data_IF_302722771219
#
_entry.id   IF_302722771219
#
_cell.length_a   1.000
_cell.length_b   1.000
_cell.length_c   1.000
_cell.angle_alpha   90.00
_cell.angle_beta   90.00
_cell.angle_gamma   90.00
#
_symmetry.space_group_name_H-M   'P 1'
#
loop_
_entity.id
_entity.type
_entity.pdbx_description
1 polymer ?
#
# COMPACT_ATOMS: atom_id res chain seq x y z
N UNK A 1 -42.69 -37.58 56.67
CA UNK A 1 -43.91 -37.50 55.82
C UNK A 1 -43.77 -37.87 53.90
N UNK A 2 -43.73 -38.26 53.41
CA UNK A 2 -43.55 -39.06 51.95
C UNK A 2 -42.68 -37.85 51.49
N UNK A 3 -41.40 -39.06 51.11
CA UNK A 3 -41.66 -39.84 50.25
C UNK A 3 -41.47 -40.26 48.85
N UNK A 4 -41.70 -39.74 47.56
CA UNK A 4 -41.10 -40.47 46.05
C UNK A 4 -40.17 -40.12 45.48
N UNK A 5 -39.63 -41.55 45.05
CA UNK A 5 -38.91 -41.54 43.31
C UNK A 5 -37.60 -41.48 43.69
N UNK A 6 -36.72 -42.91 43.87
CA UNK A 6 -35.47 -43.32 43.37
C UNK A 6 -36.25 -43.99 41.94
N UNK A 7 -35.47 -43.83 40.86
CA UNK A 7 -34.85 -45.13 39.61
C UNK A 7 -35.82 -45.60 39.46
N UNK A 8 -35.88 -46.01 37.78
CA UNK A 8 -34.88 -47.24 37.10
C UNK A 8 -35.57 -47.61 35.81
N UNK A 9 -35.14 -47.96 35.15
CA UNK A 9 -35.58 -48.67 34.16
C UNK A 9 -35.39 -48.16 32.29
N UNK A 10 -33.91 -48.79 32.08
CA UNK A 10 -33.25 -49.35 30.63
C UNK A 10 -34.19 -48.49 29.21
N UNK A 11 -32.99 -48.93 28.57
CA UNK A 11 -32.75 -49.07 27.03
C UNK A 11 -32.88 -48.06 25.88
N UNK A 12 -32.06 -47.15 25.43
CA UNK A 12 -31.71 -47.26 24.03
C UNK A 12 -30.34 -46.83 23.64
N UNK A 13 -29.07 -47.64 23.66
CA UNK A 13 -28.75 -48.08 22.29
C UNK A 13 -27.77 -46.78 22.03
N UNK A 14 -26.82 -47.16 21.93
CA UNK A 14 -25.51 -46.20 20.86
C UNK A 14 -26.13 -45.83 19.61
N UNK A 15 -26.39 -44.60 19.28
CA UNK A 15 -26.12 -44.09 18.10
C UNK A 15 -24.98 -43.08 17.75
N UNK A 16 -23.46 -43.19 17.95
CA UNK A 16 -22.49 -42.48 17.76
C UNK A 16 -22.51 -41.83 16.39
N UNK A 17 -22.88 -40.14 17.19
CA UNK A 17 -23.18 -39.03 16.55
C UNK A 17 -20.95 -39.01 16.73
N UNK A 18 -20.64 -39.35 15.67
CA UNK A 18 -19.45 -38.12 15.69
C UNK A 18 -19.55 -36.76 15.95
N UNK A 19 -19.51 -36.36 17.31
CA UNK A 19 -19.02 -35.23 17.68
C UNK A 19 -18.15 -34.75 17.13
N UNK A 20 -18.35 -34.13 15.61
CA UNK A 20 -17.07 -33.28 15.31
C UNK A 20 -17.12 -32.66 15.85
N UNK A 21 -15.95 -32.39 16.41
CA UNK A 21 -15.00 -31.04 17.63
C UNK A 21 -14.85 -30.06 16.55
N UNK A 22 -15.91 -29.15 16.19
CA UNK A 22 -15.73 -28.26 15.21
C UNK A 22 -14.93 -26.60 15.58
N UNK A 23 -13.88 -27.24 16.40
CA UNK A 23 -13.21 -25.61 16.56
C UNK A 23 -12.57 -24.78 15.51
N UNK A 24 -12.54 -25.17 14.79
CA UNK A 24 -11.66 -24.38 13.18
C UNK A 24 -12.73 -23.11 12.87
N UNK A 25 -11.43 -21.81 12.97
CA UNK A 25 -11.65 -20.70 13.15
C UNK A 25 -12.44 -20.55 11.45
N UNK A 26 -13.15 -19.72 11.18
CA UNK A 26 -13.93 -18.95 10.54
C UNK A 26 -12.93 -18.03 9.57
N UNK A 27 -12.69 -18.19 8.39
CA UNK A 27 -12.24 -16.82 7.59
C UNK A 27 -12.65 -16.41 6.20
N UNK A 28 -11.98 -15.89 5.19
CA UNK A 28 -12.69 -15.21 3.92
C UNK A 28 -11.28 -15.42 3.14
N UNK A 29 -11.26 -16.04 2.06
CA UNK A 29 -10.89 -16.15 0.77
C UNK A 29 -11.16 -15.97 -0.28
N UNK A 30 -10.23 -15.44 -1.46
CA UNK A 30 -10.23 -14.85 -2.37
C UNK A 30 -11.38 -15.62 -3.44
N UNK A 31 -12.50 -15.46 -4.01
CA UNK A 31 -13.43 -16.02 -4.93
C UNK A 31 -12.67 -15.05 -5.95
N UNK A 32 -11.71 -15.93 -7.00
CA UNK A 32 -11.34 -15.48 -7.74
C UNK A 32 -12.45 -15.34 -9.15
N UNK A 33 -13.46 -16.15 -9.38
CA UNK A 33 -14.47 -15.69 -10.09
C UNK A 33 -15.16 -15.26 -10.55
N UNK A 34 -15.88 -15.10 -8.69
CA UNK A 34 -16.82 -13.74 -8.49
C UNK A 34 -16.29 -12.88 -7.87
N UNK A 35 -15.13 -12.50 -7.79
CA UNK A 35 -13.62 -10.69 -7.50
C UNK A 35 -14.77 -10.58 -5.83
N UNK A 36 -14.86 -11.53 -5.05
CA UNK A 36 -15.40 -11.64 -3.89
C UNK A 36 -14.83 -12.37 -2.98
N UNK A 37 -15.10 -11.93 -1.40
CA UNK A 37 -14.60 -13.03 -0.97
C UNK A 37 -16.06 -14.28 -0.12
N UNK A 38 -15.11 -15.09 -0.13
CA UNK A 38 -15.79 -16.64 -0.19
C UNK A 38 -15.41 -16.53 1.79
N UNK A 39 -16.70 -17.54 2.25
CA UNK A 39 -16.55 -17.60 3.68
C UNK A 39 -15.95 -18.90 3.41
N UNK A 40 -15.42 -19.83 4.35
CA UNK A 40 -15.13 -21.01 5.14
C UNK A 40 -15.52 -21.28 6.33
N UNK A 41 -15.87 -22.16 6.72
CA UNK A 41 -16.04 -22.32 8.18
C UNK A 41 -16.47 -24.09 8.55
N UNK A 42 -16.52 -23.74 9.53
CA UNK A 42 -16.76 -25.67 9.94
C UNK A 42 -15.65 -26.71 9.92
N UNK A 43 -15.71 -27.30 8.75
CA UNK A 43 -14.61 -28.18 8.47
C UNK A 43 -14.05 -28.01 7.56
N UNK A 44 -14.16 -26.89 6.95
CA UNK A 44 -13.32 -25.92 5.77
C UNK A 44 -12.61 -25.36 6.74
N UNK A 45 -12.77 -24.77 7.98
CA UNK A 45 -12.55 -23.41 8.34
C UNK A 45 -10.63 -23.54 8.78
N UNK A 46 -10.11 -22.56 9.43
CA UNK A 46 -9.00 -22.61 9.78
C UNK A 46 -8.60 -23.13 10.90
N UNK A 47 -6.80 -23.34 11.32
CA UNK A 47 -6.71 -23.45 12.33
C UNK A 47 -5.22 -23.51 12.82
N UNK A 48 -4.85 -22.89 14.21
CA UNK A 48 -3.55 -21.71 14.36
C UNK A 48 -3.15 -22.73 14.42
N UNK A 49 -1.52 -22.53 13.76
CA UNK A 49 -0.34 -22.22 13.41
C UNK A 49 0.78 -21.80 14.46
N UNK A 50 0.67 -22.69 15.78
CA UNK A 50 1.40 -22.08 17.03
C UNK A 50 2.96 -21.98 16.98
N UNK A 51 3.46 -22.92 15.47
CA UNK A 51 5.22 -22.84 15.69
C UNK A 51 5.53 -22.03 14.25
N UNK A 52 4.05 -21.67 14.02
CA UNK A 52 5.14 -20.44 12.56
C UNK A 52 5.44 -19.38 12.91
N UNK A 53 6.07 -18.41 12.54
CA UNK A 53 6.19 -16.88 12.93
C UNK A 53 6.77 -16.53 11.58
N UNK A 54 6.02 -15.19 11.27
CA UNK A 54 6.72 -14.17 10.19
C UNK A 54 7.79 -13.81 10.34
N UNK A 55 8.40 -13.69 9.21
CA UNK A 55 10.03 -13.55 9.16
C UNK A 55 10.21 -11.98 8.97
N UNK A 56 11.33 -11.76 9.62
CA UNK A 56 11.56 -9.99 9.37
C UNK A 56 13.58 -9.99 8.81
N UNK A 57 13.91 -11.49 8.45
CA UNK A 57 15.10 -11.63 8.35
C UNK A 57 15.98 -11.53 6.96
N UNK A 58 14.84 -10.91 6.28
CA UNK A 58 15.51 -11.04 4.83
C UNK A 58 16.36 -10.07 5.07
N UNK A 59 17.42 -9.38 4.49
CA UNK A 59 18.37 -7.96 4.30
C UNK A 59 17.45 -7.29 3.57
N UNK A 60 17.09 -5.38 3.75
CA UNK A 60 16.78 -4.64 2.97
C UNK A 60 17.28 -4.44 1.77
N UNK A 61 16.45 -3.86 0.61
CA UNK A 61 16.73 -3.75 -0.78
C UNK A 61 17.95 -2.48 -0.86
N UNK A 62 18.82 -2.62 -1.43
CA UNK A 62 19.38 -1.26 -1.59
C UNK A 62 18.96 -0.17 -1.69
N UNK A 63 19.51 1.17 -1.31
CA UNK A 63 19.12 2.42 -1.58
C UNK A 63 18.83 2.49 -3.19
N UNK A 64 17.77 3.64 -3.56
CA UNK A 64 17.72 4.30 -4.83
C UNK A 64 19.09 4.73 -5.10
N UNK A 65 19.35 4.54 -6.15
CA UNK A 65 20.90 5.41 -6.46
C UNK A 65 20.50 6.98 -6.67
N UNK A 66 21.14 7.60 -6.07
CA UNK A 66 21.06 9.43 -5.78
C UNK A 66 21.03 9.97 -7.16
N UNK A 67 20.06 10.74 -7.82
CA UNK A 67 20.34 11.18 -9.23
C UNK A 67 22.00 11.58 -9.28
N UNK A 68 22.49 10.84 -10.62
CA UNK A 68 23.11 11.69 -10.92
C UNK A 68 23.31 13.03 -11.32
N UNK A 69 24.42 14.04 -10.88
CA UNK A 69 24.70 14.93 -11.35
C UNK A 69 24.40 15.35 -12.59
N UNK A 70 23.35 16.39 -13.27
CA UNK A 70 23.45 16.83 -14.53
C UNK A 70 24.76 16.81 -15.28
N UNK A 71 24.73 15.55 -16.49
CA UNK A 71 25.55 15.48 -16.75
C UNK A 71 26.01 16.48 -17.99
N UNK A 72 27.74 17.33 -17.67
CA UNK A 72 27.67 18.72 -18.24
C UNK A 72 27.24 18.80 -19.54
N UNK A 73 26.82 19.66 -20.07
CA UNK A 73 25.91 19.61 -21.48
C UNK A 73 26.93 19.10 -22.46
N UNK A 74 26.71 17.84 -23.20
CA UNK A 74 27.31 17.12 -24.22
C UNK A 74 27.70 18.12 -25.61
N UNK A 75 29.25 18.54 -25.31
CA UNK A 75 29.66 19.42 -26.52
C UNK A 75 29.15 18.27 -27.90
N UNK A 76 28.92 18.96 -29.04
CA UNK A 76 28.55 18.01 -30.16
C UNK A 76 29.06 17.28 -30.42
N UNK A 77 28.86 16.00 -30.19
CA UNK A 77 29.36 14.78 -30.89
C UNK A 77 29.62 14.96 -32.31
N UNK A 78 31.31 14.95 -32.98
CA UNK A 78 31.66 14.89 -34.28
C UNK A 78 30.82 13.78 -35.15
N UNK A 79 29.94 13.56 -35.97
CA UNK A 79 29.38 12.82 -36.29
C UNK A 79 30.77 11.28 -37.41
N UNK A 80 30.56 10.16 -36.43
CA UNK A 80 31.42 9.04 -36.99
C UNK A 80 31.49 8.98 -38.27
N UNK A 81 31.99 8.44 -39.29
CA UNK A 81 31.85 8.69 -40.70
C UNK A 81 31.71 6.68 -40.55
N UNK A 82 31.25 6.21 -42.11
CA UNK A 82 30.61 5.08 -42.58
C UNK A 82 31.95 3.79 -42.12
N UNK A 83 33.55 3.97 -41.99
CA UNK A 83 34.18 3.25 -41.54
C UNK A 83 34.16 3.00 -40.24
N UNK A 84 33.88 3.91 -39.32
CA UNK A 84 34.19 3.76 -38.08
C UNK A 84 33.09 2.73 -37.49
N UNK A 85 31.80 2.47 -38.36
CA UNK A 85 30.89 2.03 -37.90
C UNK A 85 30.88 0.51 -38.33
N UNK A 86 31.98 0.42 -39.22
CA UNK A 86 32.28 -1.49 -39.64
C UNK A 86 33.13 -1.54 -38.82
N UNK A 87 34.05 -0.89 -38.70
CA UNK A 87 35.08 -1.51 -37.29
C UNK A 87 34.75 -2.09 -36.22
N UNK A 88 33.59 -1.13 -35.26
CA UNK A 88 32.91 -1.61 -34.62
C UNK A 88 31.77 -2.52 -34.44
N UNK A 89 31.40 -2.96 -35.31
CA UNK A 89 30.58 -3.87 -35.53
C UNK A 89 31.62 -5.49 -35.59
N UNK A 90 32.69 -5.13 -36.34
CA UNK A 90 33.30 -6.28 -36.28
C UNK A 90 34.30 -6.37 -35.36
N UNK A 91 34.70 -5.48 -34.06
CA UNK A 91 35.14 -5.68 -32.98
C UNK A 91 34.03 -6.16 -32.14
N UNK A 92 32.67 -5.64 -31.98
CA UNK A 92 31.61 -6.34 -31.45
C UNK A 92 31.38 -7.79 -31.30
N UNK A 93 31.24 -7.98 -32.70
CA UNK A 93 31.26 -9.91 -33.04
C UNK A 93 32.51 -10.07 -32.60
N UNK A 94 33.75 -10.26 -32.50
CA UNK A 94 34.81 -10.72 -31.93
C UNK A 94 34.97 -11.19 -30.49
N UNK A 95 34.18 -10.04 -29.81
CA UNK A 95 34.41 -9.93 -28.61
C UNK A 95 33.04 -10.66 -27.74
N UNK A 96 31.99 -10.96 -28.77
CA UNK A 96 31.00 -11.78 -28.47
C UNK A 96 30.83 -13.02 -28.76
N UNK A 97 31.71 -13.49 -29.67
CA UNK A 97 32.55 -14.90 -29.88
C UNK A 97 33.91 -15.10 -28.92
N UNK A 98 34.73 -14.29 -27.88
CA UNK A 98 35.42 -14.55 -27.19
C UNK A 98 34.89 -15.07 -25.87
N UNK A 99 33.65 -14.79 -25.74
CA UNK A 99 32.77 -14.66 -24.79
C UNK A 99 31.68 -15.90 -24.73
N UNK A 100 31.32 -16.70 -25.55
CA UNK A 100 30.76 -17.62 -25.96
C UNK A 100 31.91 -18.61 -26.12
N UNK A 101 33.35 -18.38 -26.14
CA UNK A 101 34.15 -19.49 -26.16
C UNK A 101 35.09 -20.11 -24.78
N UNK A 102 34.72 -18.85 -23.63
CA UNK A 102 34.97 -18.82 -22.68
C UNK A 102 34.22 -19.25 -21.91
N UNK A 103 32.80 -19.17 -22.14
CA UNK A 103 31.59 -19.84 -21.26
C UNK A 103 31.38 -21.51 -21.76
N UNK A 104 31.20 -21.62 -22.99
CA UNK A 104 31.90 -23.29 -23.47
C UNK A 104 33.11 -23.75 -22.44
N UNK A 105 34.30 -22.92 -23.07
CA UNK A 105 35.26 -23.72 -21.74
C UNK A 105 34.42 -24.40 -20.39
N UNK A 106 33.88 -23.14 -19.75
CA UNK A 106 33.36 -23.23 -18.32
C UNK A 106 32.61 -24.94 -18.17
N UNK A 107 31.65 -25.09 -19.22
CA UNK A 107 30.71 -26.11 -19.33
C UNK A 107 31.54 -27.61 -19.73
N UNK A 108 32.48 -27.82 -20.19
CA UNK A 108 33.22 -28.67 -20.60
C UNK A 108 34.28 -29.05 -19.59
N UNK A 109 34.28 -28.35 -17.97
CA UNK A 109 35.26 -28.49 -17.11
C UNK A 109 34.68 -29.82 -16.06
N UNK A 110 35.41 -30.95 -16.68
CA UNK A 110 34.66 -32.39 -15.33
C UNK A 110 34.98 -31.41 -14.10
N UNK A 111 33.78 -31.83 -13.33
CA UNK A 111 33.77 -31.79 -12.09
C UNK A 111 34.71 -32.75 -11.19
N UNK A 112 35.87 -32.35 -10.64
CA UNK A 112 36.59 -33.82 -9.59
C UNK A 112 35.44 -34.14 -8.59
N UNK A 113 35.82 -35.66 -8.47
CA UNK A 113 35.33 -36.76 -8.10
C UNK A 113 35.40 -36.80 -6.44
N UNK A 114 33.93 -36.98 -6.02
CA UNK A 114 33.81 -36.30 -4.65
C UNK A 114 34.81 -37.46 -3.72
N UNK A 115 35.41 -37.10 -2.72
CA UNK A 115 35.96 -37.52 -1.56
C UNK A 115 35.09 -38.28 -0.73
N UNK A 116 34.92 -39.11 -0.67
CA UNK A 116 33.49 -40.10 0.25
C UNK A 116 34.50 -39.84 1.69
N UNK A 117 33.51 -38.73 2.62
CA UNK A 117 33.62 -39.07 3.72
C UNK A 117 32.81 -39.80 4.60
N UNK A 118 33.43 -40.51 5.76
CA UNK A 118 32.31 -41.96 6.30
C UNK A 118 31.08 -41.22 6.75
N UNK A 119 30.20 -42.02 6.81
CA UNK A 119 28.41 -41.81 7.01
C UNK A 119 28.16 -41.38 8.34
N UNK A 120 27.74 -39.97 8.38
CA UNK A 120 27.30 -39.68 9.81
C UNK A 120 26.27 -40.79 10.50
N UNK A 121 26.41 -40.50 11.70
CA UNK A 121 25.28 -41.41 12.68
C UNK A 121 23.90 -40.90 12.17
N UNK A 122 22.82 -42.09 11.72
CA UNK A 122 21.24 -41.27 11.58
C UNK A 122 21.09 -40.64 12.25
N UNK A 123 20.67 -39.26 11.16
CA UNK A 123 20.16 -37.90 12.05
C UNK A 123 18.63 -38.52 11.42
N UNK A 124 17.98 -37.99 13.29
CA UNK A 124 16.84 -37.97 13.61
C UNK A 124 16.17 -37.18 12.01
N UNK A 125 14.93 -37.57 11.23
CA UNK A 125 14.05 -36.63 10.62
C UNK A 125 13.76 -35.69 11.19
N UNK A 126 14.42 -34.51 10.94
CA UNK A 126 13.74 -32.94 11.14
C UNK A 126 12.95 -33.28 9.93
N UNK A 127 11.28 -33.63 10.63
CA UNK A 127 10.03 -32.29 9.86
C UNK A 127 10.55 -31.40 9.09
N UNK A 128 10.08 -31.55 7.39
CA UNK A 128 11.09 -30.36 7.07
C UNK A 128 10.46 -29.18 7.67
N UNK A 129 11.26 -28.27 7.92
CA UNK A 129 10.96 -26.81 8.75
C UNK A 129 10.23 -25.89 7.33
N UNK A 130 9.39 -25.79 7.79
CA UNK A 130 8.35 -24.68 6.50
C UNK A 130 9.05 -23.64 6.64
N UNK A 131 9.71 -23.35 5.49
CA UNK A 131 10.53 -21.73 5.70
C UNK A 131 9.41 -20.81 5.96
N UNK A 132 9.36 -20.02 6.45
CA UNK A 132 8.23 -18.90 6.99
C UNK A 132 8.22 -17.94 5.95
N UNK A 133 6.77 -17.00 5.81
CA UNK A 133 6.65 -15.81 5.14
C UNK A 133 7.41 -14.93 5.83
N UNK A 134 8.77 -13.83 4.92
CA UNK A 134 9.07 -13.00 4.59
C UNK A 134 8.34 -12.12 4.58
N UNK A 135 8.26 -10.56 5.21
CA UNK A 135 7.16 -9.95 5.28
C UNK A 135 7.49 -9.21 3.70
N UNK A 136 8.91 -9.06 3.40
CA UNK A 136 9.19 -8.20 2.34
C UNK A 136 8.73 -9.32 0.76
N UNK A 137 8.20 -10.51 1.10
CA UNK A 137 7.71 -10.78 0.14
C UNK A 137 6.40 -11.02 -0.31
N UNK A 138 5.43 -9.91 0.71
CA UNK A 138 4.15 -9.44 0.12
C UNK A 138 3.57 -8.52 -1.18
N UNK A 139 4.81 -8.01 -1.80
CA UNK A 139 4.76 -7.21 -3.07
C UNK A 139 4.40 -8.29 -4.03
N UNK A 140 5.63 -9.71 -4.06
CA UNK A 140 5.27 -10.47 -4.97
C UNK A 140 3.46 -11.29 -4.57
N UNK A 141 3.25 -11.54 -3.28
CA UNK A 141 1.88 -11.79 -3.60
C UNK A 141 0.80 -10.87 -3.92
N UNK A 142 1.02 -9.51 -3.50
CA UNK A 142 -0.22 -8.34 -4.19
C UNK A 142 -0.07 -8.46 -5.75
N UNK A 143 1.26 -8.59 -6.82
CA UNK A 143 1.06 -9.03 -7.93
C UNK A 143 0.62 -10.15 -8.67
N UNK A 144 0.01 -11.07 -7.73
CA UNK A 144 -0.53 -12.60 -8.16
C UNK A 144 -2.23 -12.13 -8.05
N UNK A 145 -2.07 -10.71 -6.93
CA UNK A 145 -3.99 -10.47 -6.61
C UNK A 145 -4.19 -9.49 -7.60
N UNK A 146 -3.15 -9.26 -8.73
CA UNK A 146 -3.13 -7.99 -9.84
C UNK A 146 -3.65 -6.48 -9.09
N UNK A 147 -2.21 -6.32 -7.59
CA UNK A 147 -2.38 -5.40 -7.64
C UNK A 147 -0.37 -4.88 -7.63
N UNK A 148 -0.43 -4.29 -8.73
CA UNK A 148 0.97 -4.09 -9.10
C UNK A 148 1.11 -2.75 -8.45
N UNK A 149 0.73 -1.60 -8.98
CA UNK A 149 0.66 -0.23 -7.91
C UNK A 149 1.19 -0.27 -6.68
N UNK A 150 0.00 -0.99 -5.84
CA UNK A 150 0.23 -1.19 -4.41
C UNK A 150 1.66 -2.16 -4.34
N UNK A 151 1.46 -3.35 -4.91
CA UNK A 151 3.19 -3.85 -4.71
C UNK A 151 4.28 -3.06 -5.09
N UNK A 152 4.84 -2.30 -6.00
CA UNK A 152 5.76 -1.36 -6.68
C UNK A 152 6.08 -0.25 -5.07
N UNK A 153 4.46 0.54 -4.88
CA UNK A 153 4.51 1.18 -2.95
C UNK A 153 4.91 0.29 -2.10
N UNK A 154 4.37 -0.28 -1.97
CA UNK A 154 5.35 -1.28 -0.84
C UNK A 154 7.03 -2.07 -0.95
N UNK A 155 7.46 -2.02 -2.15
CA UNK A 155 8.44 -2.50 -2.50
C UNK A 155 9.44 -1.00 -2.27
N UNK A 156 9.08 -0.07 -2.74
CA UNK A 156 9.72 1.59 -2.69
C UNK A 156 9.71 1.77 -1.18
N UNK A 157 9.01 1.21 -0.03
CA UNK A 157 9.10 1.72 1.06
C UNK A 157 9.75 1.05 1.86
N UNK A 158 10.02 -0.42 1.49
CA UNK A 158 11.11 -1.14 1.83
C UNK A 158 12.39 -1.06 1.14
N UNK A 159 12.45 -0.42 0.19
CA UNK A 159 13.44 0.13 -0.32
C UNK A 159 14.29 1.70 0.59
N UNK A 160 13.25 2.01 1.21
CA UNK A 160 13.05 3.53 1.34
C UNK A 160 14.05 3.81 2.53
N UNK A 161 15.23 4.89 2.70
CA UNK A 161 15.60 5.47 4.14
C UNK A 161 14.71 5.52 4.92
N UNK A 162 14.95 5.54 5.88
CA UNK A 162 14.44 5.68 7.42
C UNK A 162 14.33 6.72 7.42
N UNK A 163 11.94 6.76 7.28
CA UNK A 163 11.09 7.91 7.22
C UNK A 163 10.02 7.55 7.99
N UNK A 164 9.68 8.64 9.66
CA UNK A 164 8.21 7.58 9.85
C UNK A 164 8.04 9.24 10.85
N UNK A 165 6.83 9.56 11.00
CA UNK A 165 6.33 10.48 11.89
C UNK A 165 6.07 9.87 12.89
N UNK A 166 6.52 10.42 14.03
CA UNK A 166 6.16 9.62 15.41
C UNK A 166 4.88 10.04 16.01
N UNK A 167 4.39 11.39 15.82
CA UNK A 167 2.39 11.99 15.74
C UNK A 167 1.90 12.00 14.58
N UNK A 168 0.73 11.83 14.61
CA UNK A 168 -0.64 12.01 13.91
C UNK A 168 -0.05 13.12 13.14
N UNK A 169 -0.37 13.92 14.40
CA UNK A 169 0.47 15.74 13.89
C UNK A 169 1.62 15.58 13.01
N UNK A 170 2.80 14.89 13.41
CA UNK A 170 3.78 15.13 12.49
C UNK A 170 3.98 14.48 11.14
N UNK A 171 2.61 13.85 11.00
CA UNK A 171 2.64 13.06 9.91
C UNK A 171 1.61 14.02 9.29
N UNK A 172 0.79 14.40 9.52
CA UNK A 172 -0.33 15.89 8.65
C UNK A 172 1.13 16.90 8.43
N UNK A 173 1.66 16.64 9.40
CA UNK A 173 2.62 18.06 9.10
C UNK A 173 4.26 17.69 8.01
N UNK A 174 3.90 16.31 7.63
CA UNK A 174 5.40 15.55 7.17
C UNK A 174 6.63 16.02 7.74
N UNK A 175 6.96 15.73 9.15
CA UNK A 175 7.73 15.46 10.06
C UNK A 175 8.38 14.48 10.29
N UNK A 176 9.66 14.03 10.24
CA UNK A 176 10.09 13.13 10.21
C UNK A 176 10.55 13.01 11.66
N UNK A 177 11.45 11.36 11.95
CA UNK A 177 11.51 11.12 13.12
C UNK A 177 12.29 11.79 14.30
N UNK A 178 13.11 13.03 13.16
CA UNK A 178 14.22 13.88 13.74
C UNK A 178 13.83 15.45 13.99
N UNK A 179 12.24 15.54 13.50
CA UNK A 179 11.77 16.80 13.76
C UNK A 179 11.73 17.45 12.73
N UNK A 180 12.08 17.09 11.61
CA UNK A 180 12.65 17.85 10.10
C UNK A 180 11.58 17.56 9.39
N UNK A 181 11.44 18.58 8.46
CA UNK A 181 10.44 18.63 7.28
C UNK A 181 10.94 16.78 6.74
N UNK A 182 9.97 16.19 6.07
CA UNK A 182 10.19 15.21 5.30
C UNK A 182 11.28 15.92 4.10
N UNK A 183 12.52 14.78 3.43
CA UNK A 183 13.61 15.14 2.51
C UNK A 183 12.80 14.86 0.84
N UNK A 184 13.17 15.85 0.21
CA UNK A 184 12.60 15.48 -0.97
C UNK A 184 12.27 14.09 -2.23
N UNK A 185 13.54 12.74 -1.19
CA UNK A 185 12.95 11.47 -1.77
C UNK A 185 11.94 11.25 -1.10
N UNK A 186 11.16 11.60 -0.30
CA UNK A 186 9.88 10.87 0.73
C UNK A 186 8.81 11.70 -0.07
N UNK A 187 9.36 12.23 -1.55
CA UNK A 187 7.90 12.69 -2.19
C UNK A 187 7.90 11.84 -3.36
N UNK A 188 7.32 10.88 -3.47
CA UNK A 188 6.61 10.06 -5.08
C UNK A 188 5.94 11.28 -5.63
N UNK A 189 5.63 11.94 -6.39
CA UNK A 189 5.18 12.35 -7.80
C UNK A 189 5.30 11.51 -8.75
N UNK A 190 5.38 10.39 -9.11
CA UNK A 190 5.76 9.25 -9.95
C UNK A 190 4.98 8.50 -10.53
N UNK A 191 5.02 7.53 -9.18
CA UNK A 191 4.13 5.80 -9.17
C UNK A 191 2.65 6.18 -9.10
N UNK A 192 2.14 7.07 -9.20
CA UNK A 192 0.14 7.19 -9.15
C UNK A 192 0.33 7.96 -9.72
N UNK A 193 -0.45 7.84 -10.86
CA UNK A 193 -1.14 8.69 -12.22
C UNK A 193 -2.65 9.11 -11.73
N UNK A 194 -3.06 10.58 -11.53
CA UNK A 194 -4.32 10.71 -11.95
C UNK A 194 -5.09 10.18 -12.69
N UNK A 195 -5.11 10.19 -13.79
CA UNK A 195 -5.50 8.87 -15.16
C UNK A 195 -5.69 7.59 -14.63
N UNK A 196 -4.67 6.63 -13.99
CA UNK A 196 -5.05 5.33 -13.61
C UNK A 196 -6.03 5.56 -12.14
N UNK A 197 -6.06 6.27 -11.31
CA UNK A 197 -7.09 6.62 -10.61
C UNK A 197 -8.19 6.88 -10.57
N UNK A 198 -8.12 7.33 -12.06
CA UNK A 198 -9.92 7.68 -12.75
C UNK A 198 -10.47 6.45 -13.29
N UNK A 199 -9.58 5.71 -13.42
CA UNK A 199 -10.45 4.30 -14.09
C UNK A 199 -11.12 3.39 -12.80
N UNK A 200 -11.04 3.67 -11.87
CA UNK A 200 -11.70 3.32 -10.32
C UNK A 200 -13.11 4.17 -10.51
N UNK A 201 -14.47 3.65 -10.66
CA UNK A 201 -15.53 4.26 -10.81
C UNK A 201 -15.67 5.16 -9.63
N UNK A 202 -15.41 4.56 -7.96
CA UNK A 202 -15.63 5.21 -7.30
C UNK A 202 -14.74 6.47 -7.17
N UNK A 203 -13.58 6.68 -7.06
CA UNK A 203 -12.86 7.34 -7.39
C UNK A 203 -13.16 8.53 -8.08
N UNK A 204 -13.56 8.18 -9.90
CA UNK A 204 -13.75 9.09 -10.44
C UNK A 204 -15.46 9.39 -10.63
N UNK A 205 -16.19 8.89 -9.13
CA UNK A 205 -17.31 9.97 -9.23
C UNK A 205 -17.03 11.11 -8.15
N UNK A 206 -16.31 10.53 -6.78
CA UNK A 206 -16.02 11.39 -6.13
C UNK A 206 -15.10 12.84 -7.33
N UNK A 207 -13.85 12.37 -7.95
CA UNK A 207 -13.60 13.36 -9.10
C UNK A 207 -14.47 14.31 -9.63
N UNK A 208 -15.62 13.93 -10.38
CA UNK A 208 -16.55 14.53 -10.63
C UNK A 208 -17.21 15.57 -9.88
N UNK A 209 -17.71 14.63 -8.51
CA UNK A 209 -18.59 15.59 -7.41
C UNK A 209 -17.73 16.82 -7.18
N UNK A 210 -16.29 16.81 -6.94
CA UNK A 210 -15.07 18.15 -6.79
C UNK A 210 -15.21 19.03 -7.77
N UNK A 211 -15.70 19.22 -8.69
CA UNK A 211 -15.95 19.79 -9.57
C UNK A 211 -17.30 20.47 -9.46
N UNK A 212 -18.35 19.78 -8.75
CA UNK A 212 -19.67 20.69 -8.68
C UNK A 212 -19.73 21.96 -7.93
N UNK A 213 -20.11 23.77 -8.16
CA UNK A 213 -20.15 24.62 -7.62
C UNK A 213 -20.69 24.08 -5.96
N UNK A 214 -21.50 23.23 -5.51
CA UNK A 214 -21.71 23.11 -4.30
C UNK A 214 -20.85 22.80 -3.65
N UNK A 215 -19.98 22.34 -4.09
CA UNK A 215 -18.62 21.07 -3.46
C UNK A 215 -17.66 22.69 -3.16
N UNK A 216 -17.50 23.12 -4.09
CA UNK A 216 -16.09 23.88 -4.07
C UNK A 216 -16.78 25.60 -3.02
N UNK A 217 -17.96 26.10 -3.46
CA UNK A 217 -18.38 27.01 -2.55
C UNK A 217 -18.70 26.94 -1.21
N UNK A 218 -18.93 25.60 -0.45
CA UNK A 218 -18.97 25.10 0.91
C UNK A 218 -18.85 26.36 1.49
N UNK A 219 -19.26 26.70 3.23
CA UNK A 219 -18.70 27.97 3.98
C UNK A 219 -17.29 27.31 4.46
N UNK A 220 -16.56 26.66 4.43
CA UNK A 220 -15.25 25.93 4.58
C UNK A 220 -14.38 25.96 3.64
N UNK A 221 -14.87 25.79 2.54
CA UNK A 221 -14.24 26.01 1.07
C UNK A 221 -14.18 27.82 0.36
N UNK A 222 -14.82 28.70 1.11
CA UNK A 222 -14.63 29.85 0.73
C UNK A 222 -14.11 30.90 1.76
N UNK A 223 -13.85 30.20 3.32
CA UNK A 223 -13.41 30.73 3.90
C UNK A 223 -11.56 29.94 3.98
N UNK A 224 -11.36 29.27 3.72
CA UNK A 224 -10.08 28.60 2.85
C UNK A 224 -9.57 29.20 1.94
N UNK A 225 -10.40 29.64 0.80
CA UNK A 225 -10.14 30.26 -0.23
C UNK A 225 -9.53 31.87 -0.21
N UNK A 226 -10.53 32.46 1.15
CA UNK A 226 -10.70 33.86 1.53
C UNK A 226 -8.96 33.73 2.18
N UNK A 227 -8.67 32.83 3.02
CA UNK A 227 -7.34 32.34 3.59
C UNK A 227 -6.09 32.52 3.25
N UNK A 228 -6.34 31.83 1.91
CA UNK A 228 -5.15 31.17 0.57
C UNK A 228 -4.84 32.69 -0.03
N UNK A 229 -5.70 33.39 -0.36
CA UNK A 229 -5.69 34.81 -1.60
C UNK A 229 -5.39 35.74 -1.02
N UNK A 230 -5.86 35.89 0.18
CA UNK A 230 -5.25 37.22 1.23
C UNK A 230 -3.98 37.07 1.63
N UNK A 231 -2.98 36.22 1.33
CA UNK A 231 -1.93 36.84 1.48
C UNK A 231 -0.90 36.78 0.16
N UNK A 232 -1.79 36.42 -1.52
CA UNK A 232 -1.48 36.76 -2.40
C UNK A 232 -2.00 37.88 -3.54
N UNK A 233 -3.12 38.81 -2.49
CA UNK A 233 -3.53 40.10 -2.90
C UNK A 233 -2.66 41.10 -3.55
N UNK A 234 -3.07 40.92 -4.78
CA UNK A 234 -2.07 42.00 -5.97
C UNK A 234 -3.78 43.00 -6.38
N UNK A 235 -3.02 44.17 -7.02
CA UNK A 235 -4.03 44.93 -7.84
C UNK A 235 -4.21 44.71 -9.21
N UNK A 236 -5.42 44.22 -10.25
CA UNK A 236 -5.28 44.38 -10.97
C UNK A 236 -4.75 43.41 -12.08
N UNK A 237 -4.39 42.03 -11.43
CA UNK A 237 -3.83 41.00 -12.05
C UNK A 237 -4.33 40.02 -11.64
N UNK A 238 -4.19 38.89 -12.64
CA UNK A 238 -4.14 36.98 -12.69
C UNK A 238 -3.18 36.69 -12.32
N UNK A 239 -2.91 35.90 -10.81
CA UNK A 239 -2.00 35.04 -9.85
C UNK A 239 -2.30 33.44 -10.89
N UNK A 240 -1.46 33.07 -10.94
CA UNK A 240 -1.15 31.63 -11.76
C UNK A 240 -0.37 31.06 -10.12
N UNK A 241 -1.30 30.48 -9.33
CA UNK A 241 -0.83 29.77 -7.94
C UNK A 241 0.26 28.66 -8.02
N UNK A 242 0.79 27.91 -9.00
CA UNK A 242 1.80 27.20 -9.51
C UNK A 242 2.85 27.85 -9.77
N UNK A 243 2.85 28.69 -10.52
CA UNK A 243 4.05 29.28 -10.64
C UNK A 243 4.41 30.34 -9.52
N UNK A 244 3.38 30.78 -8.57
CA UNK A 244 3.85 31.12 -7.43
C UNK A 244 4.71 30.11 -6.53
N UNK A 245 4.38 28.85 -6.57
CA UNK A 245 5.04 28.03 -5.91
C UNK A 245 6.40 27.25 -6.90
N UNK A 246 6.49 28.08 -7.54
CA UNK A 246 7.43 27.53 -8.69
C UNK A 246 7.74 26.17 -9.34
N UNK A 247 6.60 25.97 -9.51
CA UNK A 247 5.68 24.68 -10.46
C UNK A 247 5.69 23.22 -9.19
N UNK A 248 6.17 23.41 -7.92
CA UNK A 248 6.12 22.84 -7.03
C UNK A 248 4.79 22.64 -5.99
N UNK A 249 4.10 21.04 -6.41
CA UNK A 249 3.08 21.08 -6.23
C UNK A 249 2.87 20.29 -4.61
N UNK A 250 3.82 20.23 -3.99
CA UNK A 250 3.32 20.00 -2.54
C UNK A 250 3.83 21.49 -2.11
N UNK A 251 4.35 22.63 -2.16
CA UNK A 251 3.99 23.93 -2.05
C UNK A 251 2.48 24.46 -2.32
N UNK A 252 2.26 24.08 -3.58
CA UNK A 252 0.91 24.57 -3.88
C UNK A 252 -0.42 23.87 -3.06
N UNK A 253 0.05 22.62 -2.44
CA UNK A 253 -0.95 22.31 -1.53
C UNK A 253 -0.70 22.97 -0.51
N UNK A 254 0.45 22.83 0.03
CA UNK A 254 0.44 23.57 1.16
C UNK A 254 -0.21 24.93 1.54
N UNK A 255 -0.48 25.93 0.01
CA UNK A 255 -0.40 27.09 0.28
C UNK A 255 -2.03 27.50 -0.49
N UNK A 256 -2.11 26.71 -1.41
CA UNK A 256 -3.67 27.05 -2.13
C UNK A 256 -4.76 26.19 -2.06
N UNK A 257 -4.39 24.70 -1.24
CA UNK A 257 -5.39 23.88 -1.25
C UNK A 257 -6.69 24.42 -0.62
N UNK A 258 -7.45 24.03 -0.74
CA UNK A 258 -9.01 24.71 -0.31
C UNK A 258 -10.05 23.88 -0.38
N UNK A 259 -10.21 22.65 -0.83
CA UNK A 259 -11.61 21.52 -0.50
C UNK A 259 -10.58 20.33 -0.95
N UNK A 260 -11.60 19.31 -0.46
CA UNK A 260 -10.93 17.74 -1.34
C UNK A 260 -12.15 16.76 -1.20
N UNK A 261 -12.50 15.54 -1.86
CA UNK A 261 -13.33 14.81 -1.82
C UNK A 261 -12.35 13.53 -1.31
N UNK A 262 -12.97 13.06 -0.32
CA UNK A 262 -12.64 11.58 0.09
C UNK A 262 -13.08 10.08 -0.52
N UNK A 263 -12.03 9.58 -1.05
CA UNK A 263 -12.38 8.08 -1.56
C UNK A 263 -12.41 6.96 -0.49
N UNK A 264 -13.60 6.90 0.00
CA UNK A 264 -13.36 5.82 1.16
C UNK A 264 -12.79 4.23 0.59
N UNK A 265 -11.97 3.64 1.06
CA UNK A 265 -11.73 2.13 0.90
C UNK A 265 -12.58 1.07 1.43
N UNK A 266 -12.72 0.21 1.01
CA UNK A 266 -13.72 -1.29 1.18
C UNK A 266 -12.90 -1.37 2.29
N UNK A 267 -11.92 -1.37 2.58
CA UNK A 267 -10.78 -2.36 3.49
C UNK A 267 -10.11 -1.64 4.85
N UNK A 268 -10.56 -0.57 4.61
CA UNK A 268 -9.36 0.21 6.19
C UNK A 268 -10.68 1.23 7.10
N UNK A 269 -12.03 1.09 6.90
CA UNK A 269 -12.28 2.15 7.80
C UNK A 269 -13.73 1.06 8.68
N UNK A 270 -13.76 1.21 10.09
CA UNK A 270 -14.51 0.70 10.89
C UNK A 270 -14.74 -0.56 11.00
N UNK A 271 -14.11 -1.43 11.69
CA UNK A 271 -14.10 -3.19 12.34
C UNK A 271 -15.09 -3.39 12.62
N UNK A 272 -16.35 -2.69 13.00
CA UNK A 272 -17.61 -3.00 13.55
C UNK A 272 -18.46 -4.05 12.73
N UNK A 273 -19.26 -4.26 13.57
CA UNK A 273 -20.69 -5.47 13.00
C UNK A 273 -21.05 -5.19 11.79
N UNK A 274 -20.72 -4.31 10.73
CA UNK A 274 -20.60 -3.64 9.40
C UNK A 274 -19.86 -4.17 8.35
N UNK A 275 -18.93 -4.41 8.99
CA UNK A 275 -17.41 -5.22 8.19
C UNK A 275 -17.89 -6.58 7.41
N UNK A 276 -18.94 -7.60 8.30
CA UNK A 276 -19.48 -8.47 7.52
C UNK A 276 -20.37 -8.52 6.00
N UNK A 277 -21.39 -7.30 6.53
CA UNK A 277 -22.35 -6.83 5.25
C UNK A 277 -21.59 -5.99 4.35
N UNK A 278 -20.53 -5.32 4.73
CA UNK A 278 -19.64 -4.67 3.20
C UNK A 278 -18.61 -5.57 2.77
N UNK A 279 -17.74 -6.45 3.93
CA UNK A 279 -17.24 -7.91 2.98
C UNK A 279 -17.95 -8.80 1.77
N UNK A 280 -18.76 -8.70 2.13
CA UNK A 280 -20.18 -9.93 1.60
C UNK A 280 -20.54 -8.72 0.50
N UNK A 281 -20.33 -7.73 0.02
CA UNK A 281 -21.47 -6.52 -0.12
C UNK A 281 -19.86 -5.89 -1.22
N UNK A 282 -18.96 -5.95 -0.77
CA UNK A 282 -17.96 -5.28 -1.41
C UNK A 282 -16.75 -6.20 -1.92
N UNK A 283 -16.42 -5.84 -3.39
CA UNK A 283 -15.06 -6.55 -3.80
C UNK A 283 -14.05 -7.08 -3.33
N UNK A 284 -13.03 -8.07 -3.50
CA UNK A 284 -11.67 -8.45 -3.12
C UNK A 284 -11.04 -7.05 -3.28
N UNK A 285 -10.20 -6.36 -2.58
CA UNK A 285 -9.17 -5.31 -2.54
C UNK A 285 -8.72 -5.32 -3.98
N UNK A 286 -8.96 -4.05 -4.48
CA UNK A 286 -8.63 -3.65 -5.99
C UNK A 286 -6.57 -3.17 -5.98
N UNK A 287 -6.27 -3.11 -6.79
CA UNK A 287 -4.64 -1.99 -6.43
C UNK A 287 -4.99 -0.72 -6.52
N UNK A 288 -6.30 -0.07 -6.69
CA UNK A 288 -6.03 1.10 -5.79
C UNK A 288 -6.39 1.28 -4.64
N UNK A 289 -7.24 0.04 -3.87
CA UNK A 289 -7.44 -0.46 -2.30
C UNK A 289 -5.97 -0.31 -1.60
N UNK A 290 -5.07 -1.53 -2.45
CA UNK A 290 -3.77 -1.49 -2.21
C UNK A 290 -2.64 -0.32 -1.82
N UNK A 291 -2.87 0.15 -2.95
CA UNK A 291 -1.89 1.52 -2.98
C UNK A 291 -2.28 2.81 -1.90
N UNK A 292 -3.48 3.03 -1.93
CA UNK A 292 -3.61 4.56 -1.27
C UNK A 292 -4.99 4.13 -0.15
N UNK A 293 -4.93 2.68 0.44
CA UNK A 293 -6.64 2.68 0.71
C UNK A 293 -7.62 3.66 0.95
N UNK A 294 -8.44 4.36 2.11
CA UNK A 294 -8.57 5.44 2.32
C UNK A 294 -8.60 6.74 1.67
N UNK A 295 -8.43 7.44 0.42
CA UNK A 295 -7.78 8.65 0.28
C UNK A 295 -8.74 10.24 -0.18
N UNK A 296 -7.83 10.95 -0.23
CA UNK A 296 -8.35 12.15 -0.98
C UNK A 296 -7.94 12.54 -2.15
N UNK A 297 -8.99 13.41 -2.78
CA UNK A 297 -8.82 13.87 -4.28
C UNK A 297 -9.05 15.33 -3.97
N UNK A 298 -8.11 16.07 -4.09
CA UNK A 298 -7.89 17.66 -3.67
C UNK A 298 -8.27 18.71 -4.96
N UNK A 299 -8.89 20.03 -4.37
CA UNK A 299 -8.72 21.16 -5.06
C UNK A 299 -7.73 22.33 -4.68
N UNK A 300 -6.83 22.74 -5.35
CA UNK A 300 -6.57 23.68 -4.71
C UNK A 300 -6.74 25.17 -6.52
N UNK A 301 -6.65 26.72 -6.35
CA UNK A 301 -6.93 27.02 -6.77
C UNK A 301 -5.46 27.05 -7.97
N UNK A 302 -5.48 27.18 -9.33
CA UNK A 302 -5.11 27.31 -10.62
C UNK A 302 -4.74 28.53 -10.60
N UNK A 303 -5.89 29.56 -11.41
CA UNK A 303 -5.81 30.99 -11.29
C UNK A 303 -7.14 31.48 -11.15
N UNK A 304 -6.16 32.77 -10.37
CA UNK A 304 -7.63 33.69 -9.66
C UNK A 304 -7.06 35.24 -10.15
N UNK A 305 -8.15 35.79 -10.45
CA UNK A 305 -7.91 37.33 -11.11
C UNK A 305 -8.41 38.18 -9.83
N UNK A 306 -7.47 39.16 -9.68
CA UNK A 306 -8.02 40.25 -8.55
C UNK A 306 -8.76 41.77 -8.97
N UNK A 307 -9.60 42.22 -8.38
CA UNK A 307 -9.66 43.66 -9.07
C UNK A 307 -8.85 44.85 -8.83
N UNK A 308 -9.14 45.96 -9.41
CA UNK A 308 -8.21 47.17 -9.13
C UNK A 308 -7.61 47.38 -7.73
N UNK A 309 -8.81 47.85 -6.74
CA UNK A 309 -8.31 47.30 -5.36
C UNK A 309 -8.01 46.42 -4.37
N UNK A 310 -7.99 44.79 -5.19
CA UNK A 310 -7.65 43.89 -4.73
C UNK A 310 -8.95 43.12 -3.65
N UNK A 311 -9.62 43.76 -3.74
CA UNK A 311 -10.86 43.67 -2.30
C UNK A 311 -11.44 42.35 -3.08
N UNK A 312 -11.57 41.99 -4.62
CA UNK A 312 -12.81 40.51 -4.94
C UNK A 312 -10.99 40.02 -5.73
N UNK A 313 -11.85 38.60 -5.44
CA UNK A 313 -10.89 37.51 -6.39
C UNK A 313 -11.86 36.49 -7.14
N UNK A 314 -11.56 36.63 -8.24
CA UNK A 314 -12.54 35.79 -9.02
C UNK A 314 -11.90 34.36 -9.53
N UNK A 315 -12.17 33.26 -8.89
CA UNK A 315 -11.45 32.08 -9.29
C UNK A 315 -11.88 31.46 -10.86
N UNK A 316 -11.35 31.41 -11.44
CA UNK A 316 -11.53 30.66 -12.91
C UNK A 316 -11.12 29.40 -13.16
N UNK A 317 -10.14 28.81 -12.45
CA UNK A 317 -9.90 27.37 -12.96
C UNK A 317 -8.66 26.87 -11.56
N UNK A 318 -9.30 25.30 -11.33
CA UNK A 318 -8.66 24.80 -10.48
C UNK A 318 -7.62 24.08 -10.57
N UNK A 319 -6.44 23.39 -9.87
CA UNK A 319 -5.59 22.36 -10.25
C UNK A 319 -6.33 20.93 -9.23
N UNK A 320 -6.98 19.79 -9.62
CA UNK A 320 -7.11 18.72 -9.43
C UNK A 320 -6.51 17.48 -8.94
N UNK A 321 -6.11 16.99 -7.93
CA UNK A 321 -4.72 15.69 -7.48
C UNK A 321 -5.24 14.99 -6.74
N UNK A 322 -4.34 13.91 -6.68
CA UNK A 322 -4.16 13.26 -5.50
C UNK A 322 -3.04 13.52 -4.33
N UNK A 323 -3.50 13.42 -2.87
CA UNK A 323 -2.30 13.20 -2.11
C UNK A 323 -2.66 12.13 -1.25
N UNK A 324 -1.49 11.58 -1.08
CA UNK A 324 -1.42 10.33 -0.08
C UNK A 324 -0.67 10.14 0.83
N UNK A 325 -0.75 9.73 2.45
CA UNK A 325 0.96 9.58 3.09
C UNK A 325 0.61 7.96 3.02
N UNK A 326 1.69 7.60 2.17
CA UNK A 326 2.12 5.61 2.32
C UNK A 326 2.72 5.90 3.51
N UNK A 327 2.21 5.41 4.85
CA UNK A 327 2.81 4.94 5.87
C UNK A 327 1.72 3.54 6.50
N UNK A 328 2.93 2.91 7.70
CA UNK A 328 1.80 2.58 8.67
C UNK A 328 2.03 2.82 10.07
N UNK A 329 1.67 3.90 10.29
CA UNK A 329 1.04 4.79 11.65
C UNK A 329 -0.51 4.04 11.98
N UNK A 330 -0.15 3.66 13.32
CA UNK A 330 -1.12 3.61 14.36
C UNK A 330 -1.45 4.92 15.07
N UNK A 331 -2.76 5.60 14.79
CA UNK A 331 -3.14 6.51 15.78
C UNK A 331 -3.01 6.42 17.22
N UNK A 332 -2.20 7.40 17.92
CA UNK A 332 -1.98 7.31 19.38
C UNK A 332 -3.10 6.72 20.33
N UNK A 333 -2.93 5.64 20.70
CA UNK A 333 -4.03 4.64 21.87
C UNK A 333 -5.17 4.05 21.25
N UNK A 334 -4.49 3.37 19.84
CA UNK A 334 -5.67 3.01 18.81
C UNK A 334 -4.70 1.41 18.73
N UNK A 335 -5.34 0.33 18.65
CA UNK A 335 -4.72 -1.24 17.96
C UNK A 335 -4.58 -1.13 16.89
N UNK A 336 -3.24 -2.04 16.52
CA UNK A 336 -2.29 -1.14 15.37
C UNK A 336 -3.29 -2.09 14.49
N UNK A 337 -3.48 -1.26 12.82
CA UNK A 337 -4.39 -1.91 12.26
C UNK A 337 -3.90 -3.31 11.62
N UNK A 338 -5.18 -4.34 11.42
CA UNK A 338 -5.21 -5.47 10.81
C UNK A 338 -4.99 -5.17 9.38
N UNK A 339 -4.09 -6.10 8.76
CA UNK A 339 -3.66 -5.79 6.80
C UNK A 339 -3.94 -7.01 6.56
N UNK A 340 -4.53 -7.76 7.21
CA UNK A 340 -4.80 -9.34 6.95
C UNK A 340 -4.01 -10.38 7.21
N UNK A 341 -3.60 -11.67 6.92
CA UNK A 341 -2.97 -12.96 6.74
C UNK A 341 -2.22 -13.20 5.27
N UNK A 342 -1.23 -12.94 5.38
CA UNK A 342 -0.69 -13.44 4.04
C UNK A 342 0.05 -14.38 4.06
N UNK A 343 0.07 -14.92 3.04
CA UNK A 343 1.55 -15.59 2.45
C UNK A 343 2.22 -15.23 1.13
N UNK A 344 3.04 -16.01 0.49
CA UNK A 344 3.14 -15.57 -0.64
C UNK A 344 3.06 -15.68 -1.81
N UNK A 345 1.71 -15.98 -2.01
CA UNK A 345 0.84 -16.17 -2.94
C UNK A 345 -0.58 -15.26 -3.20
N UNK A 346 -1.22 -15.42 -1.92
CA UNK A 346 -2.69 -15.15 -1.54
C UNK A 346 -2.86 -14.17 -0.05
N UNK A 347 -3.77 -13.59 -0.20
CA UNK A 347 -4.35 -13.06 1.66
C UNK A 347 -5.72 -13.21 1.88
N UNK A 348 -5.78 -13.58 3.06
CA UNK A 348 -6.92 -14.22 3.47
C UNK A 348 -7.22 -13.31 4.90
N UNK A 349 -8.81 -12.94 5.36
CA UNK A 349 -9.30 -12.30 6.58
C UNK A 349 -10.20 -13.42 7.59
N UNK A 350 -9.22 -13.66 8.65
CA UNK A 350 -9.49 -14.18 9.91
C UNK A 350 -9.85 -13.40 10.96
N UNK A 351 -11.34 -13.23 10.42
CA UNK A 351 -12.76 -12.40 11.33
C UNK A 351 -13.16 -12.76 11.86
N UNK A 352 -13.38 -12.60 13.58
CA UNK A 352 -13.81 -13.33 14.27
C UNK A 352 -15.57 -12.80 13.93
N UNK A 353 -16.43 -13.73 14.14
CA UNK A 353 -17.74 -13.68 13.90
C UNK A 353 -18.61 -13.58 15.39
N UNK A 354 -19.34 -12.61 15.31
CA UNK A 354 -20.32 -12.38 17.19
C UNK A 354 -19.55 -10.90 17.29
N UNK A 355 -20.50 -10.56 18.32
CA UNK A 355 -21.03 -9.37 18.93
C UNK A 355 -19.78 -8.84 19.72
N UNK A 356 -18.98 -9.86 19.91
CA UNK A 356 -17.54 -9.60 20.45
C UNK A 356 -16.63 -8.50 20.40
N UNK A 357 -16.22 -7.46 20.52
CA UNK A 357 -15.47 -6.29 20.31
C UNK A 357 -14.11 -7.37 19.92
N UNK A 358 -13.37 -6.43 19.18
CA UNK A 358 -12.25 -7.30 18.56
C UNK A 358 -10.94 -7.39 19.29
N UNK A 359 -11.50 -6.93 20.41
CA UNK A 359 -10.41 -6.58 22.05
C UNK A 359 -10.73 -7.81 22.98
N UNK A 360 -9.93 -9.02 22.05
CA UNK A 360 -9.68 -10.32 23.42
C UNK A 360 -10.17 -11.09 21.94
N UNK A 361 -9.42 -11.18 21.03
CA UNK A 361 -9.58 -12.14 20.02
C UNK A 361 -8.47 -12.76 19.96
N UNK A 362 -7.73 -13.77 20.24
CA UNK A 362 -6.43 -13.80 20.96
C UNK A 362 -5.90 -14.74 19.20
N UNK A 363 -6.58 -15.47 18.53
CA UNK A 363 -6.39 -16.09 16.96
C UNK A 363 -6.02 -14.80 15.46
N UNK A 364 -6.24 -14.05 16.02
CA UNK A 364 -6.28 -12.50 15.15
C UNK A 364 -4.37 -12.13 14.72
N UNK A 365 -3.95 -12.69 16.08
CA UNK A 365 -2.35 -12.60 16.35
C UNK A 365 -1.24 -13.84 15.95
N UNK A 366 -2.15 -14.91 15.54
CA UNK A 366 -1.49 -16.05 15.44
C UNK A 366 -1.38 -16.58 13.86
N UNK A 367 -0.10 -17.00 13.13
CA UNK A 367 -0.25 -17.72 12.09
C UNK A 367 -1.90 -18.61 11.48
N UNK A 368 -2.14 -18.86 10.88
CA UNK A 368 -2.87 -20.02 10.70
C UNK A 368 -2.68 -21.00 9.22
N UNK A 369 -3.39 -22.22 9.84
CA UNK A 369 -3.25 -23.29 8.52
C UNK A 369 -4.41 -23.19 8.29
N UNK A 370 -4.65 -22.88 6.82
CA UNK A 370 -6.19 -23.14 5.80
C UNK A 370 -6.43 -24.39 5.14
N UNK A 371 -7.55 -24.78 4.49
CA UNK A 371 -7.32 -25.77 3.45
C UNK A 371 -6.95 -27.24 4.09
N UNK A 372 -6.60 -27.67 5.42
CA UNK A 372 -6.50 -28.65 5.66
C UNK A 372 -5.31 -29.03 5.64
N UNK A 373 -4.04 -28.49 4.88
CA UNK A 373 -3.09 -28.30 4.50
C UNK A 373 -1.82 -28.03 4.87
N UNK A 374 -0.84 -28.90 6.17
CA UNK A 374 0.32 -27.63 6.16
C UNK A 374 1.52 -27.50 5.53
N UNK A 375 1.43 -26.61 4.48
CA UNK A 375 2.32 -26.02 3.83
C UNK A 375 2.58 -24.48 3.65
N UNK A 376 4.10 -24.29 2.85
CA UNK A 376 4.25 -22.74 2.35
C UNK A 376 3.67 -21.97 1.90
N UNK A 377 2.24 -22.58 1.20
CA UNK A 377 1.42 -21.76 0.22
C UNK A 377 -0.12 -22.16 1.06
N UNK A 378 -0.32 -22.82 2.43
CA UNK A 378 -1.41 -23.02 3.21
C UNK A 378 -1.52 -22.45 4.89
N UNK A 379 0.21 -21.98 4.92
CA UNK A 379 0.14 -21.24 6.36
C UNK A 379 0.04 -19.66 5.95
N UNK A 380 -0.79 -18.96 6.90
CA UNK A 380 -1.25 -17.44 6.15
C UNK A 380 -0.43 -16.88 7.56
N UNK A 381 0.15 -15.42 7.65
CA UNK A 381 1.14 -14.73 8.42
C UNK A 381 0.16 -13.77 8.89
N UNK A 382 -0.12 -13.21 10.30
CA UNK A 382 -0.82 -11.59 10.55
C UNK A 382 0.32 -10.91 9.65
N UNK A 383 -0.52 -9.68 9.52
CA UNK A 383 0.15 -8.62 8.89
C UNK A 383 -0.61 -7.43 9.39
N UNK A 384 -0.06 -6.34 10.23
CA UNK A 384 -0.66 -5.25 10.87
C UNK A 384 0.22 -4.13 10.34
N UNK A 385 0.57 -2.75 10.65
CA UNK A 385 1.06 -1.60 10.34
C UNK A 385 2.32 -2.12 11.54
N UNK A 386 2.09 -2.85 12.97
CA UNK A 386 3.19 -2.76 13.36
C UNK A 386 4.44 -3.66 13.09
N UNK A 387 3.36 -4.50 12.11
CA UNK A 387 4.69 -5.61 11.67
C UNK A 387 5.88 -4.88 10.95
N UNK A 388 5.62 -3.70 10.19
CA UNK A 388 6.04 -2.84 9.27
C UNK A 388 7.01 -1.74 10.20
N UNK A 389 7.08 -1.88 11.36
CA UNK A 389 7.39 -0.90 12.29
C UNK A 389 8.39 -1.98 13.27
N UNK A 390 8.08 -2.69 13.31
CA UNK A 390 8.90 -3.96 14.34
C UNK A 390 10.06 -4.33 13.02
N UNK A 391 9.73 -4.19 11.55
CA UNK A 391 10.33 -4.57 10.27
C UNK A 391 11.72 -2.98 10.50
N UNK A 392 11.28 -2.24 10.45
CA UNK A 392 11.91 -0.61 10.26
C UNK A 392 12.73 -0.56 11.35
N UNK A 393 12.15 -0.69 12.54
CA UNK A 393 13.46 -0.93 14.03
C UNK A 393 14.77 -1.70 13.90
N UNK A 394 14.16 -3.03 13.07
CA UNK A 394 15.17 -4.18 13.27
C UNK A 394 15.94 -3.71 12.20
N UNK A 395 15.78 -2.94 10.60
CA UNK A 395 16.78 -2.71 9.71
C UNK A 395 17.08 -1.52 9.43
N UNK A 396 16.35 -0.34 10.11
CA UNK A 396 16.85 0.94 10.48
C UNK A 396 16.72 1.43 9.01
N UNK A 397 15.54 0.82 8.14
CA UNK A 397 15.20 1.26 6.86
C UNK A 397 13.72 0.59 6.69
N UNK A 398 13.05 0.99 5.46
CA UNK A 398 11.71 1.00 5.33
C UNK A 398 11.43 3.10 5.83
N UNK A 399 10.68 3.53 4.81
CA UNK A 399 10.52 5.08 4.90
C UNK A 399 8.84 4.98 4.15
N UNK A 400 8.51 5.80 5.34
CA UNK A 400 7.13 6.35 5.27
C UNK A 400 7.46 7.83 3.94
N UNK A 401 6.36 7.66 3.50
CA UNK A 401 6.62 8.79 1.29
C UNK A 401 5.66 9.29 1.43
N UNK A 402 5.21 10.65 0.92
CA UNK A 402 3.91 11.08 0.33
C UNK A 402 3.59 10.89 -1.15
N UNK A 403 2.77 10.39 -1.27
CA UNK A 403 2.35 10.39 -2.41
C UNK A 403 1.36 11.64 -3.32
N UNK A 404 2.05 12.15 -4.73
CA UNK A 404 1.51 12.74 -5.53
C UNK A 404 1.47 12.54 -6.25
N UNK A 405 -0.29 12.05 -7.43
CA UNK A 405 -0.65 11.73 -8.53
C UNK A 405 -0.03 13.44 -9.15
N UNK A 406 0.25 13.18 -10.58
CA UNK A 406 0.07 14.57 -11.45
C UNK A 406 -1.15 15.20 -11.26
N UNK A 407 -1.41 16.57 -11.95
CA UNK A 407 -2.48 17.55 -11.81
C UNK A 407 -3.24 17.56 -12.96
N UNK A 408 -4.98 17.89 -13.11
CA UNK A 408 -5.40 18.26 -14.18
C UNK A 408 -5.80 19.95 -13.43
N UNK A 409 -5.35 20.78 -14.86
CA UNK A 409 -6.29 22.36 -14.66
C UNK A 409 -7.88 21.82 -15.31
N UNK A 410 -8.84 22.63 -14.31
CA UNK A 410 -9.88 22.28 -14.77
C UNK A 410 -10.67 23.83 -14.73
N UNK A 411 -11.03 24.39 -15.79
CA UNK A 411 -11.52 25.64 -15.92
C UNK A 411 -13.19 25.66 -15.08
N UNK A 412 -13.53 26.13 -14.22
CA UNK A 412 -15.02 26.51 -13.77
C UNK A 412 -15.96 26.75 -14.93
N UNK A 413 -16.94 26.18 -14.95
CA UNK A 413 -18.03 26.78 -15.72
C UNK A 413 -19.34 28.36 -14.93
N UNK A 414 -18.96 28.05 -13.52
CA UNK A 414 -18.84 29.37 -13.49
C UNK A 414 -17.87 29.49 -12.00
N UNK A 415 -17.02 30.89 -11.97
CA UNK A 415 -16.64 31.74 -11.44
C UNK A 415 -16.81 31.46 -9.83
N UNK A 416 -15.86 31.59 -8.68
CA UNK A 416 -16.02 31.35 -7.40
C UNK A 416 -15.55 32.65 -7.05
N UNK A 417 -16.58 33.74 -6.65
CA UNK A 417 -16.48 35.16 -6.12
C UNK A 417 -15.75 35.15 -4.73
N UNK A 418 -15.11 35.45 -4.43
CA UNK A 418 -14.35 35.74 -2.96
C UNK A 418 -13.71 37.25 -2.81
N UNK A 419 -15.10 37.81 -1.70
CA UNK A 419 -14.95 39.03 -1.15
C UNK A 419 -13.70 39.19 0.26
N UNK A 420 -12.84 39.76 0.16
CA UNK A 420 -12.37 40.45 1.54
C UNK A 420 -12.66 41.90 1.69
N UNK A 421 -12.84 41.00 3.28
CA UNK A 421 -13.18 42.40 4.16
C UNK A 421 -12.31 43.41 4.55
#
# INVERSE_FOLDING_TARGET
MFDMYRNVGRSQQFCSGTIMDNDKIPYYKANRLLWKWARCEGIEGCEIAHDAKLSMNKAPPPLPAAPKPPKPARQPVKRLTRADRVDNTLNALMAAAEALGRFKKWLDTPQEPARSAPAPPAEHEKDPTIAPLDIQEIPGAMRRLFMPVSARLMERWFAGALNYSPTDRDEALCINQEGQPYPPDMYDMKSVKLEWVLKYPRARAQYNALQQRERLTTPRAVESLRRCLSRVRMTDTTIDALALCNGNLAELHKRFQFQFAGVESTFGQKLDEFILQRLTNSGLPDDLTGALGSFNIYAAVAYAEFDRDARHATITSIYLYVRDNYTFSDRTGEQSQYLGHWNHKRVVLVLATGAAGIAGIRWLDYPVVAEGKRSRGNIYYPVRNKSFREWQLRHRRGGDFVIFSDYRCVTLPEPIEIEFS
#
